data_IF_430550007153
#
_entry.id   IF_430550007153
#
_cell.length_a   1.000
_cell.length_b   1.000
_cell.length_c   1.000
_cell.angle_alpha   90.00
_cell.angle_beta   90.00
_cell.angle_gamma   90.00
#
_symmetry.space_group_name_H-M   'P 1'
#
loop_
_entity.id
_entity.type
_entity.pdbx_description
1 polymer ?
#
# COMPACT_ATOMS: atom_id res chain seq x y z
N UNK A 1 13.13 -23.21 0.05
CA UNK A 1 13.51 -21.93 -0.26
C UNK A 1 12.50 -20.86 0.70
N UNK A 2 12.55 -20.26 1.94
CA UNK A 2 12.00 -19.41 2.57
C UNK A 2 11.38 -18.12 1.68
N UNK A 3 10.62 -17.67 1.29
CA UNK A 3 9.86 -16.19 0.96
C UNK A 3 10.49 -15.40 2.08
N UNK A 4 11.22 -14.58 1.75
CA UNK A 4 10.94 -13.71 3.27
C UNK A 4 10.45 -12.39 2.71
N UNK A 5 9.53 -11.62 2.67
CA UNK A 5 8.59 -10.96 2.59
C UNK A 5 8.53 -10.01 3.31
N UNK A 6 9.17 -10.60 4.61
CA UNK A 6 9.17 -9.45 6.05
C UNK A 6 10.60 -9.67 6.73
N UNK A 7 11.04 -8.48 7.18
CA UNK A 7 12.16 -8.87 7.42
C UNK A 7 12.03 -8.47 9.41
N UNK A 8 11.83 -8.65 10.21
CA UNK A 8 11.35 -8.55 11.50
C UNK A 8 12.92 -8.57 12.36
N UNK A 9 13.24 -7.28 12.72
CA UNK A 9 14.14 -6.43 13.88
C UNK A 9 13.53 -7.21 15.25
N UNK A 10 14.28 -6.67 16.11
CA UNK A 10 14.31 -7.00 17.76
C UNK A 10 13.41 -5.75 17.87
N UNK A 11 13.36 -5.16 17.41
CA UNK A 11 12.55 -3.69 18.16
C UNK A 11 10.98 -4.06 17.89
N UNK A 12 10.99 -4.69 16.20
CA UNK A 12 9.47 -4.98 15.71
C UNK A 12 8.58 -6.53 16.07
N UNK A 13 9.91 -7.14 17.11
CA UNK A 13 9.44 -8.41 17.88
C UNK A 13 8.65 -7.81 18.96
N UNK A 14 9.58 -6.51 19.79
CA UNK A 14 8.85 -5.93 21.00
C UNK A 14 7.52 -5.49 20.74
N UNK A 15 7.20 -4.77 19.51
CA UNK A 15 6.22 -4.45 18.88
C UNK A 15 5.11 -5.13 19.02
N UNK A 16 5.44 -6.62 18.38
CA UNK A 16 4.45 -8.29 18.15
C UNK A 16 3.80 -8.19 19.60
N UNK A 17 4.65 -8.38 20.61
CA UNK A 17 4.70 -8.37 21.79
C UNK A 17 3.14 -7.39 22.74
N UNK A 18 3.58 -6.19 22.37
CA UNK A 18 2.43 -5.10 22.88
C UNK A 18 1.35 -5.62 22.04
N UNK A 19 1.29 -5.90 20.11
CA UNK A 19 -0.02 -6.27 19.70
C UNK A 19 -0.60 -7.20 19.79
N UNK A 20 -0.33 -8.60 20.62
CA UNK A 20 -0.30 -9.94 21.26
C UNK A 20 -1.45 -9.25 22.36
N UNK A 21 -0.77 -8.40 23.49
CA UNK A 21 -1.09 -8.21 24.68
C UNK A 21 -2.30 -7.23 24.73
N UNK A 22 -2.73 -6.34 24.07
CA UNK A 22 -4.36 -5.60 23.49
C UNK A 22 -5.50 -6.86 23.41
N UNK A 23 -6.52 -6.05 23.84
CA UNK A 23 -7.50 -6.86 23.87
C UNK A 23 -7.86 -6.60 22.22
N UNK A 24 -9.07 -7.86 21.94
CA UNK A 24 -9.78 -8.02 20.41
C UNK A 24 -9.94 -6.46 19.92
N UNK A 25 -11.12 -5.87 20.72
CA UNK A 25 -11.46 -4.61 20.32
C UNK A 25 -10.68 -3.30 20.13
N UNK A 26 -9.85 -3.41 20.90
CA UNK A 26 -8.84 -2.17 20.51
C UNK A 26 -7.73 -2.45 19.62
N UNK A 27 -7.08 -3.88 19.11
CA UNK A 27 -6.52 -3.97 18.00
C UNK A 27 -7.32 -3.58 16.95
N UNK A 28 -8.90 -3.99 16.90
CA UNK A 28 -9.64 -3.52 15.54
C UNK A 28 -9.26 -2.56 15.56
N UNK A 29 -9.94 -1.66 16.62
CA UNK A 29 -10.04 0.03 16.25
C UNK A 29 -8.52 0.49 16.07
N UNK A 30 -7.55 -0.18 16.51
CA UNK A 30 -5.57 0.43 16.41
C UNK A 30 -5.65 -0.10 14.65
N UNK A 31 -5.77 -1.34 14.62
CA UNK A 31 -5.59 -1.33 13.08
C UNK A 31 -6.44 -0.88 11.97
N UNK A 32 -8.00 -0.52 12.35
CA UNK A 32 -8.94 -0.06 11.39
C UNK A 32 -7.73 1.82 11.31
N UNK A 33 -7.44 2.41 12.40
CA UNK A 33 -6.53 3.76 12.50
C UNK A 33 -5.45 3.83 11.39
N UNK A 34 -4.66 2.87 11.93
CA UNK A 34 -3.37 2.58 11.02
C UNK A 34 -3.43 2.70 9.68
N UNK A 35 -4.62 1.26 9.64
CA UNK A 35 -4.67 1.38 7.70
C UNK A 35 -5.26 2.34 7.04
N UNK A 36 -6.14 3.36 7.63
CA UNK A 36 -6.72 4.79 7.28
C UNK A 36 -5.41 6.04 6.94
N UNK A 37 -5.00 5.55 8.13
CA UNK A 37 -3.82 6.37 7.69
C UNK A 37 -2.31 6.28 7.18
N UNK A 38 -2.39 5.20 6.58
CA UNK A 38 -1.31 4.67 5.75
C UNK A 38 -1.28 5.54 4.19
N UNK A 39 -2.74 6.22 3.41
CA UNK A 39 -3.13 6.40 2.29
C UNK A 39 -2.83 7.62 2.65
N UNK A 40 -2.27 9.06 1.98
CA UNK A 40 -2.40 10.42 2.23
C UNK A 40 -3.79 10.45 1.88
N UNK A 41 -4.71 10.30 2.16
CA UNK A 41 -5.64 11.23 2.21
C UNK A 41 -5.96 12.88 3.17
N UNK A 42 -6.51 13.66 2.36
CA UNK A 42 -6.22 15.10 2.89
C UNK A 42 -7.00 14.92 3.88
N UNK A 43 -6.56 14.11 5.45
CA UNK A 43 -7.20 14.41 6.35
C UNK A 43 -6.93 15.43 6.98
N UNK A 44 -7.61 16.53 8.04
CA UNK A 44 -6.99 17.55 8.52
C UNK A 44 -5.57 17.07 10.01
N UNK A 45 -4.97 18.11 9.69
CA UNK A 45 -3.46 17.38 10.52
C UNK A 45 -3.67 17.52 12.11
N UNK A 46 -4.93 18.55 12.41
CA UNK A 46 -5.04 18.43 13.69
C UNK A 46 -6.22 17.36 13.87
N UNK A 47 -6.91 16.27 13.33
CA UNK A 47 -7.75 15.55 13.52
C UNK A 47 -7.24 14.35 13.94
N UNK A 48 -6.42 13.90 12.96
CA UNK A 48 -5.21 13.15 12.85
C UNK A 48 -4.56 13.30 14.53
N UNK A 49 -3.74 13.98 15.10
CA UNK A 49 -3.22 13.75 16.39
C UNK A 49 -4.51 13.76 17.16
N UNK A 50 -5.74 14.33 17.48
CA UNK A 50 -6.27 14.11 18.28
C UNK A 50 -6.53 12.77 18.52
N UNK A 51 -6.91 12.06 17.51
CA UNK A 51 -7.10 10.55 17.02
C UNK A 51 -6.02 9.83 17.50
N UNK A 52 -5.34 10.20 17.24
CA UNK A 52 -3.79 9.37 17.85
C UNK A 52 -3.34 9.67 19.05
N UNK A 53 -3.81 10.88 19.72
CA UNK A 53 -3.98 11.01 21.46
C UNK A 53 -5.09 10.06 22.17
N UNK A 54 -6.24 10.07 21.49
CA UNK A 54 -7.33 8.88 22.22
C UNK A 54 -7.51 7.58 21.87
N UNK A 55 -6.31 6.93 20.49
CA UNK A 55 -5.72 5.97 20.89
C UNK A 55 -5.11 5.02 21.78
N UNK A 56 -4.16 6.19 21.79
CA UNK A 56 -2.89 6.06 22.53
C UNK A 56 -3.42 5.82 24.35
N UNK A 57 -4.87 6.56 24.97
CA UNK A 57 -5.57 6.44 26.08
C UNK A 57 -6.00 5.03 25.95
N UNK A 58 -6.70 4.96 24.54
CA UNK A 58 -7.58 3.54 24.77
C UNK A 58 -6.40 2.50 24.71
N UNK A 59 -5.08 2.35 23.93
CA UNK A 59 -4.21 1.17 24.32
C UNK A 59 -3.71 1.19 25.37
N UNK A 60 -3.64 2.20 26.60
CA UNK A 60 -3.31 2.13 27.83
C UNK A 60 -1.82 1.65 27.75
N UNK A 61 -1.01 1.83 27.03
CA UNK A 61 0.43 1.25 27.42
C UNK A 61 2.05 2.51 27.31
N UNK A 62 2.53 2.52 27.81
CA UNK A 62 3.50 4.14 27.73
C UNK A 62 3.75 4.53 26.35
N UNK A 63 3.81 5.77 26.02
CA UNK A 63 3.85 6.07 24.72
C UNK A 63 5.02 5.48 23.64
N UNK A 64 6.43 5.40 24.58
CA UNK A 64 7.11 4.67 23.47
C UNK A 64 6.60 3.53 23.01
N UNK A 65 6.28 2.27 23.81
CA UNK A 65 5.49 1.42 23.28
C UNK A 65 3.99 1.43 22.54
N UNK A 66 3.62 2.45 22.69
CA UNK A 66 2.25 2.54 21.65
C UNK A 66 2.82 3.25 20.21
N UNK A 67 3.94 3.67 20.07
CA UNK A 67 4.35 4.31 18.93
C UNK A 67 5.28 3.10 18.73
N UNK A 68 5.77 2.19 18.82
CA UNK A 68 6.43 0.69 18.50
C UNK A 68 5.42 0.10 17.77
N UNK A 69 4.16 -0.05 18.64
CA UNK A 69 2.64 -1.25 18.44
C UNK A 69 2.57 -0.55 16.74
N UNK A 70 2.05 1.28 16.56
CA UNK A 70 2.02 1.40 15.39
C UNK A 70 2.71 1.48 14.32
N UNK A 71 3.96 1.71 14.64
CA UNK A 71 5.36 1.29 13.61
C UNK A 71 5.48 0.23 12.99
N UNK A 72 5.49 -1.14 14.00
CA UNK A 72 4.88 -2.36 13.63
C UNK A 72 4.03 -2.63 13.27
N UNK A 73 2.71 -2.48 13.18
CA UNK A 73 1.59 -2.48 12.32
C UNK A 73 1.66 -1.76 10.96
N UNK A 74 2.10 -0.49 10.66
CA UNK A 74 2.25 0.15 9.90
C UNK A 74 3.09 -1.27 8.96
N UNK A 75 4.00 -1.30 9.98
CA UNK A 75 5.05 -1.99 8.98
C UNK A 75 4.44 -3.73 8.13
N UNK A 76 3.93 -4.14 9.08
CA UNK A 76 3.32 -5.27 8.95
C UNK A 76 2.23 -4.86 7.52
N UNK A 77 1.28 -4.23 7.29
CA UNK A 77 0.15 -3.95 6.83
C UNK A 77 0.64 -3.09 5.49
N UNK A 78 1.95 -2.49 5.69
CA UNK A 78 2.35 -2.31 3.95
C UNK A 78 3.34 -3.53 3.51
N UNK A 79 3.67 -4.27 4.08
CA UNK A 79 4.74 -5.24 3.49
C UNK A 79 3.81 -6.51 2.76
N UNK A 80 2.24 -6.37 3.59
CA UNK A 80 1.27 -7.18 3.47
C UNK A 80 0.81 -6.64 1.90
N UNK A 81 0.62 -5.35 2.09
CA UNK A 81 -0.18 -4.40 0.70
C UNK A 81 1.29 -4.92 -0.57
N UNK A 82 2.38 -4.61 -0.27
CA UNK A 82 3.58 -4.88 -1.17
C UNK A 82 3.70 -6.00 -1.89
N UNK A 83 3.63 -6.90 -1.37
CA UNK A 83 3.66 -8.74 -1.90
C UNK A 83 2.25 -9.12 -2.20
N UNK A 84 1.87 -9.21 -2.86
CA UNK A 84 0.47 -10.16 -3.21
C UNK A 84 1.03 -11.69 -2.95
N UNK A 85 0.79 -11.94 -1.25
CA UNK A 85 0.70 -13.63 -0.85
C UNK A 85 -0.61 -14.25 -0.62
N UNK A 86 -0.69 -15.23 -1.25
CA UNK A 86 -2.00 -15.85 -0.79
C UNK A 86 -2.30 -16.12 0.84
N UNK A 87 -4.17 -15.27 0.85
CA UNK A 87 -4.79 -15.55 1.61
C UNK A 87 -4.20 -16.72 3.14
N UNK A 88 -4.13 -17.74 2.58
CA UNK A 88 -3.94 -18.88 3.63
C UNK A 88 -2.09 -18.80 3.64
N UNK A 89 -1.30 -18.72 2.45
CA UNK A 89 0.07 -18.46 2.89
C UNK A 89 0.08 -17.03 4.37
N UNK A 90 -0.27 -16.31 3.89
CA UNK A 90 -0.12 -14.82 4.61
C UNK A 90 -0.45 -14.96 6.26
N UNK A 91 -1.62 -16.08 6.29
CA UNK A 91 -2.30 -16.54 7.28
C UNK A 91 -1.13 -17.55 8.39
N UNK A 92 -0.34 -18.19 7.77
CA UNK A 92 0.61 -19.11 8.03
C UNK A 92 2.09 -18.50 8.45
N UNK A 93 2.25 -17.32 7.67
CA UNK A 93 3.48 -16.92 7.62
C UNK A 93 3.41 -15.82 9.20
N UNK A 94 2.19 -14.90 8.92
CA UNK A 94 1.58 -14.18 10.59
C UNK A 94 2.02 -14.89 11.74
N UNK A 95 0.67 -16.18 11.98
CA UNK A 95 0.99 -17.64 12.98
C UNK A 95 2.55 -17.95 13.01
N UNK A 96 3.03 -18.13 12.09
CA UNK A 96 4.87 -18.65 12.35
C UNK A 96 5.77 -17.98 12.61
N UNK A 97 5.69 -16.95 11.49
CA UNK A 97 7.00 -15.84 11.84
C UNK A 97 7.23 -15.12 12.57
N UNK A 98 5.97 -14.50 12.68
CA UNK A 98 5.73 -13.12 13.53
C UNK A 98 5.10 -13.65 14.85
N UNK A 99 4.39 -14.91 15.49
CA UNK A 99 4.05 -15.12 16.60
C UNK A 99 2.79 -14.74 16.54
N UNK A 100 1.89 -13.91 15.86
CA UNK A 100 0.60 -13.04 16.21
C UNK A 100 -0.14 -13.93 17.05
N UNK A 101 -1.13 -13.79 17.64
CA UNK A 101 -2.36 -14.53 18.10
C UNK A 101 -3.39 -14.75 17.00
N UNK A 102 -3.66 -15.94 17.11
CA UNK A 102 -5.27 -16.31 15.83
C UNK A 102 -6.28 -15.25 15.94
N UNK A 103 -6.80 -14.73 16.88
CA UNK A 103 -7.88 -13.48 16.69
C UNK A 103 -7.67 -12.30 16.41
N UNK A 104 -5.83 -12.29 16.36
CA UNK A 104 -5.22 -10.95 15.60
C UNK A 104 -5.16 -10.79 13.91
N UNK A 105 -4.60 -11.92 14.05
CA UNK A 105 -4.25 -12.71 12.48
C UNK A 105 -5.47 -12.58 11.79
N UNK A 106 -6.81 -13.27 12.36
CA UNK A 106 -7.75 -13.71 11.65
C UNK A 106 -8.51 -12.31 11.08
N UNK A 107 -8.25 -10.91 12.20
CA UNK A 107 -8.58 -9.41 11.67
C UNK A 107 -7.86 -8.97 10.76
N UNK A 108 -6.84 -9.25 10.70
CA UNK A 108 -5.70 -8.74 9.82
C UNK A 108 -5.51 -9.65 8.27
N UNK A 109 -6.23 -10.58 7.95
CA UNK A 109 -6.23 -11.37 6.84
C UNK A 109 -7.78 -10.92 6.87
N UNK A 110 -9.04 -10.39 7.27
CA UNK A 110 -10.10 -9.93 6.82
C UNK A 110 -10.11 -8.36 6.44
N UNK A 111 -8.99 -8.35 6.90
CA UNK A 111 -8.46 -6.34 6.53
C UNK A 111 -7.80 -6.56 4.68
N UNK A 112 -7.04 -7.00 5.13
CA UNK A 112 -6.25 -7.70 3.78
C UNK A 112 -7.06 -8.16 2.44
N UNK A 113 -7.69 -9.03 2.97
CA UNK A 113 -8.85 -10.10 1.99
C UNK A 113 -9.51 -8.37 1.08
N UNK A 114 -10.68 -7.85 2.41
CA UNK A 114 -11.47 -6.93 2.12
C UNK A 114 -10.55 -5.75 0.98
N UNK A 115 -9.61 -5.59 1.48
CA UNK A 115 -8.89 -4.02 0.50
C UNK A 115 -8.10 -4.74 -0.70
N UNK A 116 -7.31 -5.82 -0.73
CA UNK A 116 -6.79 -6.60 -1.67
C UNK A 116 -8.00 -7.82 -2.24
N UNK A 117 -8.89 -7.99 -2.29
CA UNK A 117 -9.36 -8.70 -3.63
C UNK A 117 -10.06 -7.93 -4.60
N UNK A 118 -10.39 -6.65 -4.64
CA UNK A 118 -10.93 -5.74 -5.52
C UNK A 118 -9.54 -5.52 -6.89
N UNK A 119 -8.43 -5.02 -5.58
CA UNK A 119 -7.50 -4.98 -6.71
C UNK A 119 -6.77 -5.95 -7.59
N UNK A 120 -6.52 -7.55 -6.60
CA UNK A 120 -6.40 -8.60 -7.40
C UNK A 120 -7.92 -9.20 -8.51
N UNK A 121 -8.79 -8.49 -8.23
CA UNK A 121 -9.71 -9.59 -9.38
C UNK A 121 -9.91 -7.79 -10.71
N UNK A 122 -9.13 -7.05 -10.18
CA UNK A 122 -8.91 -5.59 -11.36
C UNK A 122 -7.82 -6.54 -12.43
N UNK A 123 -6.53 -6.65 -11.12
CA UNK A 123 -5.06 -6.97 -11.66
C UNK A 123 -5.21 -8.67 -12.37
N UNK A 124 -6.50 -9.59 -11.81
CA UNK A 124 -6.63 -10.83 -12.05
C UNK A 124 -6.97 -10.51 -13.97
N UNK A 125 -5.88 -10.89 -14.55
CA UNK A 125 -5.75 -11.73 -15.78
C UNK A 125 -5.81 -13.00 -15.37
N UNK A 126 -7.66 -13.43 -16.14
CA UNK A 126 -8.12 -14.37 -16.05
C UNK A 126 -6.91 -15.47 -16.57
N UNK A 127 -6.40 -16.55 -16.52
CA UNK A 127 -5.23 -17.08 -17.10
C UNK A 127 -6.15 -17.81 -17.89
N UNK A 128 -7.72 -18.17 -18.32
CA UNK A 128 -7.96 -18.22 -19.23
C UNK A 128 -8.70 -17.65 -20.57
N UNK A 129 -8.49 -16.19 -20.15
CA UNK A 129 -8.84 -15.19 -20.67
C UNK A 129 -8.00 -13.90 -21.10
N UNK A 130 -7.20 -14.00 -22.57
CA UNK A 130 -6.68 -13.46 -22.76
C UNK A 130 -6.13 -11.91 -22.03
N UNK A 131 -4.85 -11.89 -21.22
CA UNK A 131 -4.47 -11.10 -19.97
C UNK A 131 -4.94 -9.87 -20.55
N UNK A 132 -4.78 -8.36 -19.77
CA UNK A 132 -4.46 -7.58 -19.59
C UNK A 132 -3.08 -6.79 -19.88
N UNK A 133 -2.33 -7.07 -20.58
CA UNK A 133 -1.23 -7.37 -20.83
C UNK A 133 -0.78 -5.69 -21.63
N UNK A 134 -0.12 -4.69 -21.20
CA UNK A 134 0.65 -3.23 -21.49
C UNK A 134 1.09 -3.98 -23.00
N UNK A 135 1.11 -4.01 -24.55
CA UNK A 135 1.52 -4.35 -25.77
C UNK A 135 2.36 -3.03 -26.06
N UNK A 136 1.62 -1.88 -25.45
CA UNK A 136 2.65 -0.52 -26.28
C UNK A 136 2.22 0.79 -25.50
N UNK A 137 3.04 1.56 -25.18
CA UNK A 137 2.95 2.96 -24.98
C UNK A 137 2.84 4.13 -25.68
N UNK A 138 2.66 4.61 -26.02
CA UNK A 138 2.61 6.09 -26.93
C UNK A 138 2.26 7.41 -25.84
N UNK A 139 2.84 8.76 -26.25
CA UNK A 139 2.83 9.75 -25.52
C UNK A 139 3.09 10.63 -26.29
N UNK A 140 2.26 11.70 -26.04
CA UNK A 140 2.15 13.09 -26.66
C UNK A 140 2.31 14.04 -25.72
N UNK A 141 3.13 15.16 -25.99
CA UNK A 141 3.13 16.41 -24.84
C UNK A 141 1.95 17.55 -25.92
N UNK A 142 0.78 17.36 -24.86
CA UNK A 142 -0.04 18.35 -25.55
C UNK A 142 0.35 19.87 -24.50
N UNK A 143 0.90 21.03 -25.27
CA UNK A 143 0.43 22.58 -24.75
C UNK A 143 -0.34 23.23 -25.23
N UNK A 144 -0.95 23.48 -23.85
CA UNK A 144 -2.32 24.58 -24.12
C UNK A 144 -2.46 26.00 -23.64
N UNK A 145 -2.02 27.11 -24.44
CA UNK A 145 -1.70 28.52 -24.16
C UNK A 145 -3.24 28.98 -24.30
N UNK A 146 -3.23 29.45 -22.43
CA UNK A 146 -4.37 30.37 -22.61
C UNK A 146 -4.82 31.57 -23.95
N UNK A 147 -5.77 31.52 -24.35
CA UNK A 147 -6.31 32.76 -25.19
C UNK A 147 -6.67 33.87 -24.64
N UNK A 148 -6.74 34.26 -23.60
CA UNK A 148 -6.72 35.19 -22.31
C UNK A 148 -5.17 36.05 -22.79
N UNK A 149 -5.71 37.73 -23.72
CA UNK A 149 -4.45 38.50 -23.68
C UNK A 149 -3.77 38.76 -22.74
N UNK A 150 -4.14 38.90 -21.38
CA UNK A 150 -3.35 39.28 -20.34
C UNK A 150 -2.88 38.27 -19.39
N UNK A 151 -3.15 36.55 -20.01
CA UNK A 151 -2.66 35.65 -18.71
C UNK A 151 -2.15 34.74 -19.76
N UNK A 152 -0.54 34.81 -19.78
CA UNK A 152 0.05 33.93 -21.12
C UNK A 152 0.45 32.57 -20.11
N UNK A 153 -0.59 31.92 -19.79
CA UNK A 153 -0.54 30.30 -18.76
C UNK A 153 -0.15 29.33 -19.84
N UNK A 154 0.87 28.88 -19.75
CA UNK A 154 1.01 27.67 -20.53
C UNK A 154 1.14 26.11 -19.70
N UNK A 155 -0.17 25.70 -19.89
CA UNK A 155 -0.37 24.52 -19.16
C UNK A 155 -0.08 23.33 -20.07
N UNK A 156 1.36 22.72 -19.95
CA UNK A 156 1.76 21.32 -20.44
C UNK A 156 0.87 20.45 -19.85
N UNK A 157 0.48 19.45 -20.77
CA UNK A 157 -0.34 18.36 -20.36
C UNK A 157 0.34 17.03 -21.08
N UNK A 158 0.65 15.86 -20.31
CA UNK A 158 1.08 14.69 -21.28
C UNK A 158 0.07 13.91 -21.16
N UNK A 159 -0.19 13.16 -22.20
CA UNK A 159 -0.78 12.45 -22.77
C UNK A 159 -0.09 11.30 -23.08
N UNK A 160 -0.54 9.94 -22.66
CA UNK A 160 -0.06 8.87 -22.64
C UNK A 160 -1.48 8.10 -23.22
N UNK A 161 -0.73 7.20 -24.12
CA UNK A 161 -1.77 5.78 -24.20
C UNK A 161 -1.50 4.35 -24.68
N UNK A 162 -1.58 4.09 -23.24
CA UNK A 162 -1.51 2.39 -23.35
C UNK A 162 -2.25 1.19 -23.90
N UNK A 163 -1.73 0.93 -24.73
CA UNK A 163 -2.56 -0.48 -25.33
C UNK A 163 -2.47 -1.81 -24.70
N UNK A 164 -3.44 -2.26 -24.37
CA UNK A 164 -3.78 -3.41 -23.59
C UNK A 164 -4.03 -4.91 -24.38
N UNK A 165 -3.76 -6.14 -24.67
CA UNK A 165 -4.53 -7.00 -25.23
C UNK A 165 -5.22 -7.25 -25.45
N UNK A 166 -6.15 -6.59 -24.94
CA UNK A 166 -7.61 -6.91 -24.83
C UNK A 166 -8.47 -5.72 -25.37
N UNK A 167 -7.50 -4.86 -26.42
CA UNK A 167 -7.81 -4.11 -27.69
C UNK A 167 -8.40 -2.57 -27.20
N UNK A 168 -8.89 -2.67 -26.04
CA UNK A 168 -9.44 -1.02 -25.77
C UNK A 168 -8.01 -0.55 -25.44
N UNK A 169 -7.59 0.54 -25.75
CA UNK A 169 -6.74 1.50 -25.45
C UNK A 169 -7.25 2.51 -24.31
N UNK A 170 -5.93 2.63 -23.24
CA UNK A 170 -6.43 3.72 -22.17
C UNK A 170 -5.39 4.72 -22.26
N UNK A 171 -6.30 5.98 -22.37
CA UNK A 171 -5.78 7.24 -22.56
C UNK A 171 -5.73 7.76 -21.35
N UNK A 172 -4.78 8.74 -21.22
CA UNK A 172 -4.10 9.28 -19.35
C UNK A 172 -3.90 11.03 -19.85
N UNK A 173 -4.61 11.60 -19.42
CA UNK A 173 -3.73 13.07 -19.54
C UNK A 173 -3.14 13.30 -17.88
N UNK A 174 -2.04 13.83 -18.26
CA UNK A 174 -1.56 14.01 -16.82
C UNK A 174 -0.50 15.35 -16.79
N UNK A 175 -0.43 16.23 -15.90
CA UNK A 175 0.17 17.14 -15.53
C UNK A 175 1.59 16.91 -14.98
N UNK A 176 2.29 17.60 -14.58
CA UNK A 176 3.69 17.13 -14.06
C UNK A 176 3.48 16.86 -13.19
N UNK A 177 3.19 17.31 -11.96
CA UNK A 177 3.10 16.61 -10.53
C UNK A 177 2.94 15.10 -10.78
N UNK A 178 1.46 15.19 -11.39
CA UNK A 178 1.41 13.69 -11.46
C UNK A 178 1.76 12.31 -12.54
N UNK A 179 2.42 13.06 -13.73
CA UNK A 179 3.01 11.94 -14.25
C UNK A 179 4.51 11.72 -13.58
N UNK A 180 5.41 13.00 -12.36
CA UNK A 180 6.31 12.76 -11.85
C UNK A 180 6.32 11.80 -10.61
N UNK A 181 4.53 11.22 -9.75
CA UNK A 181 4.08 10.53 -9.52
C UNK A 181 4.08 9.11 -9.58
N UNK A 182 3.86 9.06 -11.56
CA UNK A 182 3.37 7.50 -11.76
C UNK A 182 4.99 7.22 -12.09
N UNK A 183 6.00 8.17 -13.01
CA UNK A 183 7.39 7.98 -12.60
C UNK A 183 8.11 7.07 -11.39
N UNK A 184 7.71 7.88 -10.21
CA UNK A 184 8.53 7.18 -9.08
C UNK A 184 7.98 6.08 -8.31
N UNK A 185 6.44 5.85 -9.00
CA UNK A 185 5.53 4.43 -8.66
C UNK A 185 6.30 3.20 -9.29
N UNK A 186 6.80 3.61 -10.67
CA UNK A 186 7.35 2.36 -11.51
C UNK A 186 8.60 2.43 -11.56
N UNK A 187 9.47 3.30 -10.48
CA UNK A 187 10.62 3.20 -10.20
C UNK A 187 10.57 2.69 -8.87
N UNK A 188 9.55 2.64 -7.38
CA UNK A 188 9.53 2.05 -6.84
C UNK A 188 9.12 -0.08 -6.92
N UNK A 189 8.31 0.07 -7.55
CA UNK A 189 8.09 -0.98 -8.79
C UNK A 189 9.32 -2.05 -9.65
N UNK A 190 10.49 -1.26 -10.21
CA UNK A 190 11.72 -1.44 -10.72
C UNK A 190 12.52 -1.81 -9.28
N UNK A 191 12.74 -1.51 -8.55
CA UNK A 191 13.80 -1.56 -7.14
C UNK A 191 13.28 -2.49 -6.68
N UNK A 192 12.12 -2.71 -6.55
CA UNK A 192 11.54 -4.27 -5.45
C UNK A 192 11.87 -5.61 -6.84
N UNK A 193 11.91 -5.52 -7.82
CA UNK A 193 12.34 -6.11 -8.70
C UNK A 193 13.52 -6.78 -9.00
N UNK A 194 14.24 -5.87 -8.62
CA UNK A 194 15.70 -5.83 -8.50
C UNK A 194 16.54 -6.76 -6.93
N UNK A 195 15.65 -6.03 -5.95
CA UNK A 195 16.37 -6.73 -5.10
C UNK A 195 15.59 -7.97 -4.74
N UNK A 196 14.37 -8.90 -5.77
CA UNK A 196 14.10 -9.66 -5.80
C UNK A 196 15.17 -10.88 -6.89
N UNK A 197 15.76 -9.83 -7.74
CA UNK A 197 16.22 -10.84 -8.79
C UNK A 197 17.99 -11.03 -7.93
N UNK A 198 17.85 -9.90 -7.55
CA UNK A 198 19.22 -9.89 -6.89
C UNK A 198 19.42 -10.88 -5.57
N UNK A 199 18.55 -11.51 -5.50
CA UNK A 199 18.67 -13.03 -4.39
C UNK A 199 18.26 -14.27 -4.33
N UNK A 200 18.27 -14.42 -5.86
CA UNK A 200 17.90 -15.68 -6.79
C UNK A 200 19.69 -16.45 -7.18
N UNK A 201 20.58 -15.34 -7.51
CA UNK A 201 21.84 -15.48 -7.66
C UNK A 201 22.86 -15.27 -6.34
#
# INVERSE_FOLDING_TARGET
MSFNWIKITERAREGIKIINSINHDVFCTVLDYVHKNMSPEEEDHDERENALEELEKLVGVPRPDFLLLIKTLSYILKRTSTFVIKPTKLQSELREKLKLNNDKVDVIIKLWIKNTKPILDNLQIDTNKGGNDLCDIAWKLKVQISSHCQQKEKTSLAVLQLRTTNGVPVDLEMNHEELVSLYNQLEFIQNELDLLRSKER
#
